data_IF_931964089510
#
_entry.id   IF_931964089510
#
_cell.length_a   1.000
_cell.length_b   1.000
_cell.length_c   1.000
_cell.angle_alpha   90.00
_cell.angle_beta   90.00
_cell.angle_gamma   90.00
#
_symmetry.space_group_name_H-M   'P 1'
#
loop_
_entity.id
_entity.type
_entity.pdbx_description
1 polymer ?
#
# COMPACT_ATOMS: atom_id res chain seq x y z
N UNK A 1 -11.38 -17.26 33.35
CA UNK A 1 -9.93 -16.94 33.97
C UNK A 1 -10.28 -15.10 34.50
N UNK A 2 -10.83 -15.19 35.82
CA UNK A 2 -11.04 -13.88 36.15
C UNK A 2 -10.51 -12.10 35.84
N UNK A 3 -10.88 -11.04 35.98
CA UNK A 3 -9.98 -9.89 36.34
C UNK A 3 -8.78 -10.26 36.84
N UNK A 4 -9.29 -10.73 37.77
CA UNK A 4 -8.28 -10.81 39.11
C UNK A 4 -7.09 -11.20 38.72
N UNK A 5 -6.92 -12.36 37.74
CA UNK A 5 -5.77 -13.47 37.64
C UNK A 5 -5.26 -12.58 36.44
N UNK A 6 -5.48 -12.07 35.50
CA UNK A 6 -4.70 -10.77 34.72
C UNK A 6 -4.23 -9.69 35.78
N UNK A 7 -4.62 -9.45 36.74
CA UNK A 7 -4.20 -8.36 37.19
C UNK A 7 -3.17 -8.67 38.46
N UNK A 8 -3.19 -9.92 38.77
CA UNK A 8 -2.72 -10.77 39.62
C UNK A 8 -0.80 -10.90 38.95
N UNK A 9 -0.87 -11.28 37.04
CA UNK A 9 -0.01 -11.18 36.69
C UNK A 9 1.15 -9.64 35.92
N UNK A 10 -0.11 -9.03 36.28
CA UNK A 10 0.53 -7.26 35.90
C UNK A 10 1.61 -7.04 37.43
N UNK A 11 0.80 -7.18 38.41
CA UNK A 11 1.61 -7.04 39.64
C UNK A 11 2.74 -7.65 39.47
N UNK A 12 2.88 -8.65 39.23
CA UNK A 12 4.00 -9.70 39.52
C UNK A 12 5.23 -9.21 38.54
N UNK A 13 4.99 -8.71 37.44
CA UNK A 13 5.49 -8.09 36.15
C UNK A 13 6.87 -6.53 37.22
N UNK A 14 6.42 -6.32 37.51
CA UNK A 14 6.80 -4.93 38.31
C UNK A 14 8.05 -5.27 39.23
N UNK A 15 8.00 -6.27 40.12
CA UNK A 15 8.23 -6.99 41.09
C UNK A 15 10.05 -7.29 40.66
N UNK A 16 10.03 -8.19 39.21
CA UNK A 16 11.33 -8.48 38.90
C UNK A 16 12.55 -8.08 38.45
N UNK A 17 11.96 -6.67 38.13
CA UNK A 17 13.52 -6.09 36.89
C UNK A 17 14.87 -5.86 38.03
N UNK A 18 14.76 -6.51 39.15
CA UNK A 18 16.21 -6.51 39.77
C UNK A 18 16.41 -7.90 40.44
N UNK A 19 17.51 -8.59 40.24
CA UNK A 19 18.51 -9.36 40.64
C UNK A 19 18.93 -10.54 39.50
N UNK A 20 20.10 -10.69 39.31
CA UNK A 20 21.14 -11.12 38.49
C UNK A 20 20.93 -13.24 38.10
N UNK A 21 21.56 -12.78 36.92
CA UNK A 21 22.00 -14.20 36.37
C UNK A 21 21.61 -15.24 36.61
N UNK A 22 21.18 -16.10 37.69
CA UNK A 22 20.08 -16.76 37.96
C UNK A 22 18.97 -16.99 37.58
N UNK A 23 18.40 -16.11 37.37
CA UNK A 23 16.35 -15.82 37.21
C UNK A 23 16.44 -15.63 36.05
N UNK A 24 17.39 -15.13 35.18
CA UNK A 24 17.18 -14.71 33.71
C UNK A 24 16.39 -16.83 33.12
N UNK A 25 16.79 -17.27 32.85
CA UNK A 25 16.57 -18.72 32.54
C UNK A 25 14.85 -18.83 32.85
N UNK A 26 14.31 -18.64 34.22
CA UNK A 26 12.63 -18.82 34.60
C UNK A 26 12.15 -17.78 34.25
N UNK A 27 12.64 -16.68 34.12
CA UNK A 27 12.45 -15.23 33.65
C UNK A 27 11.71 -15.66 32.16
N UNK A 28 12.40 -15.73 31.35
CA UNK A 28 12.29 -15.93 29.74
C UNK A 28 11.14 -16.91 29.58
N UNK A 29 11.21 -18.27 30.60
CA UNK A 29 10.15 -18.99 30.53
C UNK A 29 8.73 -18.82 30.56
N UNK A 30 8.77 -17.59 32.00
CA UNK A 30 7.65 -16.92 32.29
C UNK A 30 7.41 -16.03 31.28
N UNK A 31 7.74 -15.42 30.90
CA UNK A 31 7.51 -14.09 29.71
C UNK A 31 7.48 -14.95 28.65
N UNK A 32 7.57 -16.04 27.71
CA UNK A 32 7.19 -17.07 26.94
C UNK A 32 5.79 -17.33 27.13
N UNK A 33 5.65 -18.11 27.99
CA UNK A 33 4.16 -18.89 28.50
C UNK A 33 3.19 -17.26 28.77
N UNK A 34 3.42 -16.63 28.98
CA UNK A 34 2.98 -14.79 29.09
C UNK A 34 2.80 -14.44 27.50
N UNK A 35 3.39 -14.32 27.07
CA UNK A 35 3.33 -13.95 25.74
C UNK A 35 2.45 -14.95 24.54
N UNK A 36 2.75 -16.19 24.65
CA UNK A 36 2.08 -17.28 24.02
C UNK A 36 0.09 -17.31 24.81
N UNK A 37 0.07 -17.33 25.68
CA UNK A 37 -1.46 -16.80 26.35
C UNK A 37 -2.52 -15.77 25.57
N UNK A 38 -0.91 -14.41 25.61
CA UNK A 38 -1.79 -13.43 25.32
C UNK A 38 -2.06 -13.51 23.49
N UNK A 39 -1.19 -13.77 23.10
CA UNK A 39 -1.14 -13.96 21.47
C UNK A 39 -2.45 -15.06 21.12
N UNK A 40 -2.74 -15.81 22.10
CA UNK A 40 -4.13 -16.95 21.66
C UNK A 40 -5.34 -16.13 22.25
N UNK A 41 -4.68 -15.00 22.80
CA UNK A 41 -6.62 -14.34 23.47
C UNK A 41 -6.33 -12.96 22.28
N UNK A 42 -5.63 -12.44 21.92
CA UNK A 42 -5.19 -11.60 20.70
C UNK A 42 -5.71 -11.71 19.23
N UNK A 43 -6.18 -13.14 19.14
CA UNK A 43 -6.38 -13.75 18.21
C UNK A 43 -8.20 -13.41 17.51
N UNK A 44 -8.49 -13.63 19.04
CA UNK A 44 -10.07 -13.38 19.55
C UNK A 44 -10.51 -14.92 18.94
N UNK A 45 -10.24 -15.85 18.84
CA UNK A 45 -10.85 -17.08 17.66
C UNK A 45 -12.12 -17.44 18.91
N UNK A 46 -12.28 -17.28 19.83
CA UNK A 46 -13.54 -17.85 20.59
C UNK A 46 -14.39 -16.23 21.15
N UNK A 47 -15.89 -16.42 20.61
CA UNK A 47 -16.51 -15.16 21.47
C UNK A 47 -16.49 -14.86 22.52
N UNK A 48 -15.65 -16.11 23.27
CA UNK A 48 -15.04 -15.41 25.00
C UNK A 48 -13.45 -14.97 25.35
N UNK A 49 -12.84 -14.71 23.97
CA UNK A 49 -11.70 -13.27 23.97
C UNK A 49 -12.29 -12.31 23.28
N UNK A 50 -13.44 -11.86 22.92
CA UNK A 50 -13.52 -10.92 21.51
C UNK A 50 -13.22 -9.50 22.43
N UNK A 51 -13.97 -9.55 23.52
CA UNK A 51 -13.39 -8.43 24.36
C UNK A 51 -12.37 -8.00 25.08
N UNK A 52 -11.76 -9.32 25.07
CA UNK A 52 -10.11 -9.50 25.72
C UNK A 52 -8.76 -9.46 24.46
N UNK A 53 -9.51 -9.64 23.53
CA UNK A 53 -8.15 -9.32 22.31
C UNK A 53 -7.95 -7.94 22.07
N UNK A 54 -8.17 -6.79 22.25
CA UNK A 54 -7.55 -5.40 22.17
C UNK A 54 -6.69 -5.53 23.51
N UNK A 55 -7.12 -5.46 24.42
CA UNK A 55 -6.49 -5.76 26.00
C UNK A 55 -5.09 -6.54 25.72
N UNK A 56 -5.37 -7.67 25.16
CA UNK A 56 -4.26 -8.60 25.34
C UNK A 56 -3.27 -7.70 23.93
N UNK A 57 -3.59 -7.56 23.24
CA UNK A 57 -2.53 -6.74 21.91
C UNK A 57 -2.27 -5.79 22.68
N UNK A 58 -2.74 -5.04 23.29
CA UNK A 58 -1.96 -3.47 24.37
C UNK A 58 -1.07 -4.30 25.23
N UNK A 59 -1.43 -5.35 25.75
CA UNK A 59 -0.43 -5.52 26.76
C UNK A 59 1.05 -6.47 25.92
N UNK A 60 0.72 -6.96 24.77
CA UNK A 60 2.05 -7.55 23.86
C UNK A 60 2.72 -6.40 23.64
N UNK A 61 1.94 -5.66 22.92
CA UNK A 61 2.44 -4.23 22.67
C UNK A 61 3.62 -3.42 23.83
N UNK A 62 2.98 -3.70 25.42
CA UNK A 62 4.07 -2.73 26.53
C UNK A 62 4.89 -3.62 26.66
N UNK A 63 4.71 -4.86 26.55
CA UNK A 63 5.87 -5.82 26.73
C UNK A 63 7.33 -5.32 25.97
N UNK A 64 6.54 -4.91 24.64
CA UNK A 64 7.71 -4.52 23.68
C UNK A 64 8.99 -5.72 23.31
N UNK A 65 10.23 -5.14 23.14
CA UNK A 65 11.35 -5.93 22.71
C UNK A 65 11.24 -7.41 23.03
N UNK A 66 11.09 -7.60 24.68
CA UNK A 66 11.30 -8.66 25.52
C UNK A 66 10.03 -9.77 24.76
N UNK A 67 8.93 -9.22 23.93
CA UNK A 67 7.98 -10.29 23.28
C UNK A 67 8.54 -10.49 21.91
N UNK A 68 9.10 -10.00 21.23
CA UNK A 68 9.92 -10.53 19.72
C UNK A 68 10.40 -11.72 19.56
N UNK A 69 11.47 -12.25 20.47
CA UNK A 69 11.94 -13.43 19.81
C UNK A 69 10.48 -14.49 20.27
N UNK A 70 9.10 -14.38 20.97
CA UNK A 70 8.52 -15.54 21.10
C UNK A 70 7.51 -15.26 20.00
N UNK A 71 7.07 -14.11 19.41
CA UNK A 71 6.22 -13.67 18.46
C UNK A 71 6.93 -14.01 17.11
N UNK A 72 8.39 -13.76 17.12
CA UNK A 72 8.64 -14.74 15.75
C UNK A 72 8.59 -15.91 15.33
N UNK A 73 8.43 -16.46 16.63
CA UNK A 73 8.92 -18.40 16.52
C UNK A 73 7.62 -18.90 15.83
N UNK A 74 6.45 -17.68 15.69
CA UNK A 74 5.13 -18.18 14.94
C UNK A 74 5.03 -17.41 13.92
N UNK A 75 6.11 -17.17 13.58
CA UNK A 75 5.91 -16.72 12.14
C UNK A 75 5.47 -17.47 10.49
N UNK A 76 6.02 -18.95 11.51
CA UNK A 76 5.37 -19.87 9.83
C UNK A 76 4.07 -20.72 10.51
N UNK A 77 3.29 -19.85 11.15
CA UNK A 77 1.60 -19.82 11.54
C UNK A 77 1.26 -20.37 9.41
N UNK A 78 -0.14 -21.02 9.19
CA UNK A 78 -0.81 -21.04 8.55
C UNK A 78 -2.36 -20.43 8.40
N UNK A 79 -2.56 -19.66 9.72
CA UNK A 79 -3.53 -19.11 10.27
C UNK A 79 -3.91 -17.81 9.80
N UNK A 80 -4.64 -17.45 8.88
CA UNK A 80 -4.64 -16.17 8.50
C UNK A 80 -5.17 -14.96 9.59
N UNK A 81 -5.54 -15.27 10.71
CA UNK A 81 -5.47 -14.15 11.45
C UNK A 81 -4.55 -14.36 12.67
N UNK A 82 -4.05 -14.66 12.52
CA UNK A 82 -2.51 -15.01 13.53
C UNK A 82 -1.66 -14.33 12.93
N UNK A 83 -1.26 -14.56 11.39
CA UNK A 83 -0.60 -13.59 10.37
C UNK A 83 -1.03 -12.07 10.74
N UNK A 84 -1.97 -11.91 10.51
CA UNK A 84 -2.80 -10.36 10.67
C UNK A 84 -2.45 -9.73 12.33
N UNK A 85 -2.59 -10.95 13.16
CA UNK A 85 -2.00 -10.62 14.89
C UNK A 85 -0.74 -10.15 14.53
N UNK A 86 0.51 -10.83 13.85
CA UNK A 86 1.44 -10.68 13.76
C UNK A 86 1.98 -9.27 13.67
N UNK A 87 1.25 -9.33 12.36
CA UNK A 87 1.27 -7.55 11.55
C UNK A 87 1.53 -6.61 12.56
N UNK A 88 0.30 -6.70 13.16
CA UNK A 88 -0.65 -5.81 13.83
C UNK A 88 0.52 -5.09 15.28
N UNK A 89 0.79 -6.62 15.47
CA UNK A 89 1.72 -6.54 17.63
C UNK A 89 2.98 -5.94 17.11
N UNK A 90 3.71 -6.91 15.50
CA UNK A 90 4.84 -6.33 15.67
C UNK A 90 4.95 -5.31 14.82
N UNK A 91 4.06 -4.96 14.18
CA UNK A 91 4.11 -3.38 13.64
C UNK A 91 4.03 -1.81 14.70
N UNK A 92 3.24 -2.61 15.95
CA UNK A 92 3.59 -1.86 16.68
C UNK A 92 4.65 -1.67 17.39
N UNK A 93 5.28 -3.09 17.95
CA UNK A 93 6.09 -2.54 18.64
C UNK A 93 7.67 -2.27 17.87
N UNK A 94 7.25 -1.93 16.70
CA UNK A 94 8.01 -0.80 16.23
C UNK A 94 9.70 -1.63 15.97
N UNK A 95 10.63 -0.50 16.25
CA UNK A 95 11.68 -0.69 15.85
C UNK A 95 12.65 -1.48 16.37
N UNK A 96 12.14 -2.54 17.97
CA UNK A 96 13.02 -3.29 18.25
C UNK A 96 12.66 -4.75 17.97
N UNK A 97 11.98 -4.84 16.73
CA UNK A 97 11.58 -6.06 15.80
C UNK A 97 12.28 -6.15 14.53
N UNK A 98 13.02 -4.60 14.09
CA UNK A 98 13.49 -4.55 12.73
C UNK A 98 14.32 -5.73 12.80
N UNK A 99 15.77 -5.16 13.10
CA UNK A 99 16.74 -6.71 12.98
C UNK A 99 16.34 -7.84 13.33
N UNK A 100 15.65 -8.37 14.12
CA UNK A 100 14.76 -9.64 14.07
C UNK A 100 14.40 -10.03 13.00
N UNK A 101 13.64 -9.16 12.37
CA UNK A 101 12.51 -9.62 11.04
C UNK A 101 13.59 -9.49 9.61
N UNK A 102 14.09 -8.51 9.68
CA UNK A 102 16.02 -8.69 8.88
C UNK A 102 16.07 -9.92 8.47
N UNK A 103 16.56 -10.56 9.84
CA UNK A 103 17.25 -12.12 9.99
C UNK A 103 16.21 -13.11 9.63
N UNK A 104 14.88 -12.51 9.19
CA UNK A 104 14.25 -13.77 9.02
C UNK A 104 13.57 -14.30 7.37
N UNK A 105 14.86 -12.43 6.53
CA UNK A 105 14.34 -12.49 5.16
C UNK A 105 14.96 -13.60 4.40
N UNK A 106 15.59 -14.33 4.70
CA UNK A 106 16.41 -15.71 3.99
C UNK A 106 15.98 -17.10 4.93
N UNK A 107 14.95 -16.89 5.22
CA UNK A 107 14.33 -17.93 5.71
C UNK A 107 13.63 -19.42 4.76
N UNK A 108 14.20 -19.98 4.82
CA UNK A 108 14.10 -21.01 3.55
C UNK A 108 12.33 -21.58 3.49
N UNK A 109 11.32 -21.19 4.57
CA UNK A 109 9.81 -21.27 4.43
C UNK A 109 9.90 -19.67 3.70
N UNK A 110 8.95 -19.84 2.86
CA UNK A 110 8.81 -18.63 1.89
C UNK A 110 7.65 -18.18 2.96
N UNK A 111 6.52 -18.49 3.68
CA UNK A 111 5.78 -17.65 4.27
C UNK A 111 6.91 -16.47 5.18
N UNK A 112 7.44 -17.40 6.21
CA UNK A 112 7.98 -16.57 6.98
C UNK A 112 8.78 -15.61 6.45
N UNK A 113 9.50 -15.48 5.28
CA UNK A 113 10.13 -14.36 4.60
C UNK A 113 8.79 -13.40 3.90
N UNK A 114 7.44 -13.70 3.60
CA UNK A 114 6.56 -12.77 3.17
C UNK A 114 6.18 -12.10 4.38
N UNK A 115 5.48 -12.39 5.35
CA UNK A 115 5.47 -12.41 6.47
C UNK A 115 6.48 -10.90 7.04
N UNK A 116 7.52 -11.53 7.18
CA UNK A 116 8.59 -10.82 7.43
C UNK A 116 8.69 -9.20 6.61
N UNK A 117 8.66 -9.50 5.59
CA UNK A 117 8.87 -8.10 4.43
C UNK A 117 7.59 -7.48 4.88
N UNK A 118 6.16 -7.92 5.25
CA UNK A 118 4.89 -7.16 5.29
C UNK A 118 5.12 -6.07 6.54
N UNK A 119 5.84 -6.87 7.58
CA UNK A 119 5.66 -6.27 9.15
C UNK A 119 6.91 -5.50 8.37
N UNK A 120 8.32 -5.76 8.10
CA UNK A 120 8.89 -4.55 8.38
C UNK A 120 8.60 -3.06 7.18
N UNK A 121 7.46 -3.65 6.57
CA UNK A 121 7.20 -2.60 5.74
C UNK A 121 5.91 -1.90 6.66
N UNK A 122 5.73 -2.29 7.12
CA UNK A 122 4.41 -1.52 8.36
C UNK A 122 4.76 -0.71 9.56
N UNK A 123 6.60 -1.30 9.64
CA UNK A 123 7.20 -0.58 10.74
C UNK A 123 7.63 0.27 10.22
N UNK A 124 8.06 0.97 8.74
CA UNK A 124 8.64 1.49 7.90
C UNK A 124 10.14 2.06 8.31
N UNK A 125 11.05 1.22 9.00
CA UNK A 125 12.17 1.53 9.41
C UNK A 125 12.93 1.46 8.15
N UNK A 126 13.83 2.61 7.73
CA UNK A 126 14.56 2.86 6.77
C UNK A 126 15.81 1.71 6.99
N UNK A 127 16.05 0.96 7.97
CA UNK A 127 17.05 0.31 8.21
C UNK A 127 16.79 -0.93 7.28
N UNK A 128 15.64 -1.23 7.12
CA UNK A 128 14.70 -2.10 6.30
C UNK A 128 15.16 -2.42 4.68
N UNK A 129 15.48 -1.01 4.35
CA UNK A 129 15.69 -0.72 3.06
C UNK A 129 16.53 -2.09 2.34
N UNK A 130 17.84 -1.64 2.43
CA UNK A 130 18.85 -2.17 1.93
C UNK A 130 18.21 -3.76 1.74
N UNK A 131 18.60 -4.48 2.86
CA UNK A 131 17.87 -5.82 2.76
C UNK A 131 16.93 -6.08 2.10
N UNK A 132 15.69 -5.40 2.26
CA UNK A 132 14.30 -5.62 1.35
C UNK A 132 15.09 -5.89 -0.22
N UNK A 133 15.82 -4.60 -0.44
CA UNK A 133 16.63 -4.32 -2.11
C UNK A 133 16.64 -5.54 -2.89
N UNK A 134 17.82 -6.36 -1.94
CA UNK A 134 18.25 -7.76 -2.06
C UNK A 134 17.42 -8.61 -2.42
N UNK A 135 16.49 -8.65 -2.12
CA UNK A 135 15.02 -9.86 -2.58
C UNK A 135 14.29 -9.54 -3.78
N UNK A 136 14.62 -8.41 -4.68
CA UNK A 136 14.10 -8.30 -6.06
C UNK A 136 14.81 -8.79 -6.71
N UNK A 137 15.87 -9.41 -6.97
CA UNK A 137 16.49 -10.50 -7.37
C UNK A 137 15.72 -11.67 -7.31
N UNK A 138 15.11 -12.21 -6.55
CA UNK A 138 14.66 -13.50 -6.28
C UNK A 138 13.42 -14.29 -7.18
N UNK A 139 13.74 -15.37 -7.37
CA UNK A 139 12.79 -16.20 -8.67
C UNK A 139 11.27 -15.72 -8.24
N UNK A 140 10.46 -15.76 -6.86
CA UNK A 140 9.24 -15.47 -6.65
C UNK A 140 9.09 -14.43 -6.76
N UNK A 141 7.83 -14.19 -7.29
CA UNK A 141 7.40 -13.04 -7.90
C UNK A 141 6.52 -12.17 -6.69
N UNK A 142 6.10 -13.19 -5.69
CA UNK A 142 5.31 -12.42 -4.66
C UNK A 142 6.39 -11.94 -3.41
N UNK A 143 7.36 -12.59 -3.22
CA UNK A 143 8.69 -11.73 -3.04
C UNK A 143 8.77 -10.42 -3.43
N UNK A 144 9.22 -10.62 -4.77
CA UNK A 144 9.66 -9.10 -5.20
C UNK A 144 8.08 -8.35 -5.01
N UNK A 145 7.09 -8.54 -5.35
CA UNK A 145 5.52 -7.84 -5.45
C UNK A 145 5.80 -7.27 -4.03
N UNK A 146 6.03 -8.16 -2.83
CA UNK A 146 5.39 -7.49 -1.39
C UNK A 146 6.84 -6.80 -1.48
N UNK A 147 8.37 -6.87 -1.66
CA UNK A 147 9.07 -5.91 -1.48
C UNK A 147 8.83 -4.74 -2.13
N UNK A 148 8.29 -4.63 -2.82
CA UNK A 148 8.08 -3.32 -3.57
C UNK A 148 6.82 -2.22 -2.66
N UNK A 149 5.91 -3.08 -2.27
CA UNK A 149 4.64 -2.34 -1.79
C UNK A 149 5.71 -2.29 -0.03
N UNK A 150 6.57 -2.83 0.50
CA UNK A 150 7.38 -2.76 1.63
C UNK A 150 8.19 -1.59 1.78
N UNK A 151 9.02 -1.47 0.13
CA UNK A 151 9.47 -0.27 0.02
C UNK A 151 8.90 0.75 -0.43
N UNK A 152 7.85 0.98 -0.66
CA UNK A 152 6.90 1.55 -0.36
C UNK A 152 5.96 2.28 0.51
N UNK A 153 5.70 1.62 1.35
CA UNK A 153 5.39 1.97 2.85
C UNK A 153 6.52 2.84 3.63
N UNK A 154 7.71 2.37 3.55
CA UNK A 154 8.74 2.71 4.45
C UNK A 154 8.67 4.12 3.53
N UNK A 155 8.44 4.33 2.12
CA UNK A 155 8.90 5.55 1.39
C UNK A 155 10.02 6.18 1.32
N UNK A 156 11.23 5.63 1.81
CA UNK A 156 12.60 5.98 1.33
C UNK A 156 12.98 6.41 0.20
N UNK A 157 13.36 7.29 -0.46
CA UNK A 157 14.03 7.88 -1.68
C UNK A 157 14.94 7.00 -2.67
N UNK A 158 16.31 6.49 -1.24
CA UNK A 158 16.97 5.18 -1.69
C UNK A 158 16.34 4.40 -2.64
N UNK A 159 15.61 3.52 -2.12
CA UNK A 159 14.80 2.54 -3.07
C UNK A 159 14.32 3.43 -4.75
N UNK A 160 14.22 4.12 -4.64
CA UNK A 160 13.87 4.75 -5.81
C UNK A 160 14.14 3.67 -7.43
N UNK A 161 15.55 3.99 -7.59
CA UNK A 161 15.69 3.21 -8.43
C UNK A 161 15.40 1.36 -9.19
N UNK A 162 15.99 0.78 -7.74
CA UNK A 162 15.40 -0.38 -7.40
C UNK A 162 14.22 -1.07 -7.80
N UNK A 163 13.00 0.28 -7.57
CA UNK A 163 11.34 0.60 -7.60
C UNK A 163 11.21 0.60 -9.40
N UNK A 164 11.99 1.48 -9.71
CA UNK A 164 11.74 1.55 -11.20
C UNK A 164 12.25 0.92 -11.72
N UNK A 165 13.25 -0.27 -11.81
CA UNK A 165 13.45 -1.42 -12.79
C UNK A 165 12.48 -2.59 -12.04
N UNK A 166 11.76 -2.71 -11.55
CA UNK A 166 10.79 -3.41 -11.29
C UNK A 166 9.08 -3.26 -12.03
N UNK A 167 9.22 -1.56 -12.44
CA UNK A 167 7.93 -1.14 -13.72
C UNK A 167 8.42 -1.88 -14.59
N UNK A 168 9.35 -2.56 -15.25
CA UNK A 168 9.88 -3.23 -16.36
C UNK A 168 9.53 -4.94 -15.84
N UNK A 169 9.55 -5.55 -14.72
CA UNK A 169 8.91 -6.74 -14.19
C UNK A 169 8.41 -7.71 -15.20
N UNK A 170 8.74 -8.62 -15.25
CA UNK A 170 7.74 -9.81 -16.40
C UNK A 170 6.44 -9.68 -15.57
N UNK A 171 5.99 -9.47 -14.80
CA UNK A 171 4.52 -10.36 -13.77
C UNK A 171 4.61 -9.00 -13.55
N UNK A 172 2.72 -8.67 -13.82
CA UNK A 172 2.21 -8.01 -13.89
C UNK A 172 1.96 -7.49 -12.45
N UNK A 173 1.63 -8.53 -11.27
CA UNK A 173 1.61 -7.90 -10.33
C UNK A 173 3.17 -7.07 -9.30
N UNK A 174 4.33 -7.43 -9.90
CA UNK A 174 5.22 -6.76 -9.39
C UNK A 174 5.50 -5.42 -10.15
N UNK A 175 5.15 -5.01 -11.48
CA UNK A 175 5.29 -4.06 -11.74
C UNK A 175 3.29 -3.09 -11.41
N UNK A 176 2.38 -3.87 -10.89
CA UNK A 176 1.60 -2.56 -9.98
C UNK A 176 2.21 -2.43 -8.68
N UNK A 177 2.62 -3.38 -8.17
CA UNK A 177 3.03 -3.13 -6.96
C UNK A 177 4.04 -1.54 -6.58
N UNK A 178 4.99 -1.60 -8.01
CA UNK A 178 6.10 -0.68 -8.21
C UNK A 178 5.55 0.32 -8.20
N UNK A 179 4.21 0.70 -9.25
CA UNK A 179 3.55 1.66 -9.73
C UNK A 179 3.06 2.39 -8.22
N UNK A 180 2.52 1.63 -7.13
CA UNK A 180 2.37 2.02 -6.05
C UNK A 180 3.22 3.02 -5.28
N UNK A 181 4.23 2.21 -5.16
CA UNK A 181 5.58 2.28 -4.71
C UNK A 181 6.05 3.41 -4.84
N UNK A 182 6.41 3.95 -6.29
CA UNK A 182 6.40 5.04 -6.59
C UNK A 182 5.80 5.96 -6.27
N UNK A 183 4.33 5.92 -6.46
CA UNK A 183 3.32 7.23 -5.93
C UNK A 183 3.20 7.41 -4.59
N UNK A 184 3.48 6.53 -4.02
CA UNK A 184 3.73 6.70 -2.41
C UNK A 184 5.00 7.23 -1.80
N UNK A 185 6.10 7.01 -2.73
CA UNK A 185 7.72 7.59 -2.30
C UNK A 185 7.62 9.01 -2.86
N UNK A 186 6.76 9.87 -3.92
CA UNK A 186 6.43 11.35 -4.34
C UNK A 186 7.81 11.75 -4.59
N UNK A 187 8.21 11.28 -5.46
CA UNK A 187 9.33 11.77 -6.22
C UNK A 187 8.70 11.94 -7.55
N UNK A 188 9.47 12.52 -7.73
CA UNK A 188 8.62 13.62 -9.19
C UNK A 188 9.44 12.73 -10.16
N UNK A 189 10.24 12.31 -10.48
CA UNK A 189 10.84 11.14 -11.10
C UNK A 189 10.56 10.17 -11.88
N UNK A 190 9.45 10.22 -10.79
CA UNK A 190 8.46 8.61 -11.04
C UNK A 190 7.76 9.10 -12.14
N UNK A 191 7.30 9.88 -12.49
CA UNK A 191 6.20 10.68 -13.13
C UNK A 191 6.52 9.57 -14.63
N UNK A 192 7.63 9.88 -15.49
CA UNK A 192 8.19 9.36 -16.97
C UNK A 192 7.66 7.55 -16.84
N UNK A 193 8.08 7.28 -15.22
CA UNK A 193 7.89 5.58 -15.65
C UNK A 193 6.30 5.03 -15.61
N UNK A 194 5.53 6.39 -14.31
CA UNK A 194 3.54 6.19 -14.39
C UNK A 194 3.62 6.51 -15.94
N UNK A 195 3.83 7.36 -16.59
CA UNK A 195 3.40 7.62 -17.78
C UNK A 195 3.45 6.85 -19.17
N UNK A 196 4.53 6.16 -18.80
CA UNK A 196 4.28 5.00 -20.04
C UNK A 196 4.03 4.12 -19.49
N UNK A 197 3.48 3.59 -18.39
CA UNK A 197 2.87 2.53 -17.89
C UNK A 197 1.26 2.62 -17.79
N UNK A 198 1.00 4.03 -18.57
CA UNK A 198 -0.51 4.03 -18.84
C UNK A 198 -0.70 3.06 -20.43
N UNK A 199 0.05 2.59 -21.01
CA UNK A 199 0.03 2.17 -22.06
C UNK A 199 0.89 0.37 -21.73
N UNK A 200 0.71 0.19 -20.32
CA UNK A 200 0.70 -1.25 -20.33
C UNK A 200 0.28 -2.49 -20.97
N UNK A 201 -0.05 -3.27 -21.00
CA UNK A 201 -0.50 -4.75 -21.75
C UNK A 201 -1.25 -5.01 -20.48
N UNK A 202 -1.57 -5.05 -18.97
CA UNK A 202 -2.36 -5.45 -17.83
C UNK A 202 -3.06 -4.15 -17.64
N UNK A 203 -4.60 -4.18 -17.58
CA UNK A 203 -5.58 -2.77 -17.19
C UNK A 203 -5.03 -2.46 -15.93
N UNK A 204 -4.85 -3.70 -14.92
CA UNK A 204 -4.48 -3.26 -13.03
C UNK A 204 -3.11 -2.26 -13.16
N UNK A 205 -2.51 -2.90 -14.00
CA UNK A 205 -0.98 -1.53 -14.32
C UNK A 205 -1.46 -0.59 -14.74
N UNK A 206 -2.01 -0.25 -15.87
CA UNK A 206 -2.44 1.09 -16.75
C UNK A 206 -3.09 2.02 -15.33
N UNK A 207 -3.82 1.40 -14.50
CA UNK A 207 -4.83 2.16 -14.11
C UNK A 207 -4.04 2.57 -12.20
N UNK A 208 -3.33 1.60 -11.90
CA UNK A 208 -2.16 2.27 -10.78
C UNK A 208 -1.68 3.04 -10.90
N UNK A 209 -0.65 2.73 -12.16
CA UNK A 209 -0.26 4.23 -12.66
C UNK A 209 -1.18 5.35 -12.72
N UNK A 210 -2.27 5.16 -13.18
CA UNK A 210 -2.70 6.46 -13.56
C UNK A 210 -2.92 7.36 -12.05
N UNK A 211 -3.70 6.20 -11.27
CA UNK A 211 -3.84 6.92 -10.01
C UNK A 211 -2.68 7.07 -9.00
N UNK A 212 -1.49 6.66 -9.24
CA UNK A 212 -0.08 7.14 -8.88
C UNK A 212 0.21 8.60 -9.19
N UNK A 213 0.16 8.91 -10.34
CA UNK A 213 0.22 9.93 -11.40
C UNK A 213 -0.86 11.63 -10.60
N UNK A 214 -2.18 10.58 -10.50
CA UNK A 214 -3.40 11.62 -9.59
C UNK A 214 -2.44 11.92 -7.94
N UNK A 215 -2.10 10.97 -7.01
CA UNK A 215 -1.61 11.09 -6.00
C UNK A 215 -0.29 11.96 -6.01
N UNK A 216 0.68 11.85 -7.08
CA UNK A 216 1.64 13.00 -6.91
C UNK A 216 1.31 14.48 -7.71
N UNK A 217 -0.17 14.57 -7.91
CA UNK A 217 -0.75 15.76 -8.20
C UNK A 217 -0.16 16.68 -9.17
N UNK A 218 0.48 17.90 -8.92
CA UNK A 218 0.52 19.36 -10.17
C UNK A 218 1.35 18.35 -11.06
N UNK A 219 2.89 18.29 -10.47
CA UNK A 219 3.72 17.89 -11.39
C UNK A 219 3.53 16.92 -12.42
N UNK A 220 2.33 16.44 -12.60
CA UNK A 220 2.10 15.19 -13.60
C UNK A 220 1.00 16.00 -14.13
N UNK A 221 0.53 17.08 -14.29
CA UNK A 221 -0.18 17.60 -14.99
C UNK A 221 -0.10 17.73 -16.66
N UNK A 222 1.65 18.15 -16.36
CA UNK A 222 2.03 18.69 -17.66
C UNK A 222 2.59 17.66 -18.94
N UNK A 223 2.76 16.78 -18.40
CA UNK A 223 3.00 15.10 -18.77
C UNK A 223 1.81 14.40 -19.51
N UNK A 224 0.81 14.29 -18.46
CA UNK A 224 -0.71 14.01 -18.94
C UNK A 224 -1.03 14.99 -20.24
N UNK A 225 -0.76 16.17 -20.04
CA UNK A 225 -1.13 17.49 -21.05
C UNK A 225 -0.53 16.74 -22.23
N UNK A 226 0.37 15.99 -22.44
CA UNK A 226 1.28 15.65 -23.55
C UNK A 226 0.55 14.27 -24.44
N UNK A 227 -0.11 13.56 -23.66
CA UNK A 227 -0.66 12.52 -23.81
C UNK A 227 -2.04 13.23 -24.69
N UNK A 228 -2.77 13.96 -24.57
CA UNK A 228 -3.77 14.48 -25.03
C UNK A 228 -4.04 13.99 -26.65
N UNK A 229 -2.72 14.92 -27.17
CA UNK A 229 -2.31 14.82 -28.32
C UNK A 229 -1.58 13.82 -29.03
N UNK A 230 -0.28 13.14 -28.36
CA UNK A 230 -0.04 11.98 -28.92
C UNK A 230 0.00 10.36 -28.61
N UNK A 231 -1.45 10.17 -27.92
CA UNK A 231 -1.94 8.99 -27.81
C UNK A 231 -3.24 8.59 -27.54
N UNK A 232 -3.18 7.69 -27.98
CA UNK A 232 -4.81 7.22 -28.57
C UNK A 232 -5.71 6.02 -27.48
N UNK A 233 -6.34 5.69 -26.93
CA UNK A 233 -7.40 4.14 -26.48
C UNK A 233 -7.14 4.64 -25.11
N UNK A 234 -6.71 3.28 -23.99
CA UNK A 234 -6.45 3.03 -22.69
C UNK A 234 -5.60 4.68 -22.33
N UNK A 235 -4.28 5.06 -22.94
CA UNK A 235 -3.54 5.59 -22.43
C UNK A 235 -3.75 7.31 -22.53
N UNK A 236 -5.09 7.93 -23.48
CA UNK A 236 -5.50 8.83 -23.76
C UNK A 236 -6.56 8.87 -22.46
N UNK A 237 -7.39 7.58 -22.48
CA UNK A 237 -8.42 7.73 -21.50
C UNK A 237 -8.26 8.30 -20.27
N UNK A 238 -7.33 7.47 -19.83
CA UNK A 238 -6.75 8.05 -18.22
C UNK A 238 -5.96 8.67 -18.41
N UNK A 239 -5.39 9.55 -19.55
CA UNK A 239 -4.44 10.74 -19.19
C UNK A 239 -5.56 12.06 -18.71
N UNK A 240 -7.05 11.73 -19.59
CA UNK A 240 -8.26 12.36 -19.64
C UNK A 240 -9.00 12.38 -18.33
N UNK A 241 -8.97 11.28 -17.89
CA UNK A 241 -9.52 11.11 -16.23
C UNK A 241 -8.68 11.71 -15.49
N UNK A 242 -7.12 11.40 -15.63
CA UNK A 242 -6.34 11.78 -14.64
C UNK A 242 -6.22 13.57 -14.23
N UNK A 243 -6.66 13.90 -15.56
CA UNK A 243 -6.79 15.46 -15.53
C UNK A 243 -8.06 16.05 -15.00
N UNK A 244 -8.80 15.11 -15.03
CA UNK A 244 -10.31 15.59 -14.60
C UNK A 244 -10.60 15.29 -12.89
N UNK A 245 -9.59 13.97 -12.31
CA UNK A 245 -9.52 14.02 -11.06
C UNK A 245 -8.68 14.92 -10.60
N UNK A 246 -7.28 15.12 -10.77
CA UNK A 246 -6.52 16.46 -10.75
C UNK A 246 -6.93 17.89 -10.26
N UNK A 247 -8.91 18.15 -10.90
CA UNK A 247 -9.24 19.27 -10.85
C UNK A 247 -8.30 20.32 -12.25
N UNK A 248 -7.74 20.00 -13.44
CA UNK A 248 -6.67 20.78 -13.65
C UNK A 248 -7.02 21.97 -14.74
N UNK A 249 -7.22 23.03 -14.47
CA UNK A 249 -7.86 23.95 -14.80
C UNK A 249 -6.81 24.36 -15.99
N UNK A 250 -5.82 23.75 -16.22
CA UNK A 250 -5.04 23.88 -17.79
C UNK A 250 -5.21 22.92 -18.53
N UNK A 251 -6.16 22.28 -17.94
CA UNK A 251 -6.36 20.86 -19.45
C UNK A 251 -8.11 21.50 -19.79
N UNK A 252 -8.95 22.36 -19.12
CA UNK A 252 -9.95 23.09 -19.48
C UNK A 252 -9.71 23.06 -21.37
N UNK A 253 -8.97 24.28 -21.92
CA UNK A 253 -8.99 24.40 -23.84
C UNK A 253 -8.38 22.73 -23.95
N UNK A 254 -7.38 22.19 -23.48
CA UNK A 254 -7.18 21.14 -24.39
C UNK A 254 -8.41 19.51 -24.36
N UNK A 255 -9.33 19.42 -23.49
CA UNK A 255 -9.88 18.58 -23.38
C UNK A 255 -10.95 19.07 -23.95
N UNK A 256 -11.98 20.46 -24.11
CA UNK A 256 -12.58 21.00 -24.79
C UNK A 256 -12.20 20.96 -26.79
N UNK A 257 -11.18 20.46 -26.75
CA UNK A 257 -11.01 19.98 -28.21
C UNK A 257 -11.19 18.47 -28.72
N UNK A 258 -11.27 17.83 -27.33
CA UNK A 258 -11.43 16.94 -27.35
C UNK A 258 -12.70 16.11 -27.47
N UNK A 259 -13.60 17.04 -27.15
CA UNK A 259 -15.15 16.95 -27.37
C UNK A 259 -15.85 16.54 -28.67
N UNK A 260 -14.59 17.11 -29.78
CA UNK A 260 -14.77 16.73 -31.11
C UNK A 260 -14.16 15.81 -31.53
N UNK A 261 -13.59 14.69 -30.71
CA UNK A 261 -13.07 13.33 -31.21
C UNK A 261 -13.85 12.11 -31.71
N UNK A 262 -13.45 11.80 -32.81
CA UNK A 262 -14.17 10.86 -33.57
C UNK A 262 -14.51 9.58 -32.85
N UNK A 263 -13.75 9.30 -32.18
CA UNK A 263 -14.27 8.25 -30.63
C UNK A 263 -14.76 8.85 -29.62
N UNK A 264 -15.73 8.16 -29.81
CA UNK A 264 -16.99 8.14 -28.47
C UNK A 264 -16.28 8.22 -27.08
N UNK A 265 -16.01 7.19 -26.55
CA UNK A 265 -14.60 7.21 -25.84
C UNK A 265 -14.36 8.16 -25.04
N UNK A 266 -13.65 9.05 -25.94
CA UNK A 266 -12.60 9.97 -26.01
C UNK A 266 -13.80 10.99 -25.51
N UNK A 267 -14.86 11.50 -26.39
CA UNK A 267 -15.97 12.50 -25.80
C UNK A 267 -16.31 12.20 -24.20
N UNK A 268 -17.18 10.67 -24.07
CA UNK A 268 -17.78 10.59 -22.67
C UNK A 268 -16.32 10.44 -21.55
N UNK A 269 -14.96 10.18 -21.98
CA UNK A 269 -14.27 10.68 -20.47
C UNK A 269 -13.99 12.10 -20.52
N UNK A 270 -13.98 13.01 -21.68
CA UNK A 270 -13.75 14.09 -21.63
C UNK A 270 -14.83 15.06 -21.09
N UNK A 271 -16.36 14.75 -21.24
CA UNK A 271 -17.16 14.71 -20.68
C UNK A 271 -17.05 15.02 -18.68
N UNK A 272 -17.12 13.53 -18.45
CA UNK A 272 -16.28 13.47 -17.40
C UNK A 272 -15.60 14.52 -16.57
N UNK A 273 -14.05 14.28 -17.13
CA UNK A 273 -13.31 15.10 -16.68
C UNK A 273 -13.89 16.69 -16.45
N UNK A 274 -14.45 16.82 -17.62
CA UNK A 274 -14.16 19.01 -17.64
C UNK A 274 -15.60 19.10 -16.73
N UNK A 275 -16.39 18.08 -16.22
CA UNK A 275 -17.59 17.92 -15.20
C UNK A 275 -16.81 18.21 -14.29
N UNK A 276 -16.15 16.81 -13.75
CA UNK A 276 -15.17 16.70 -12.10
C UNK A 276 -14.08 18.54 -11.94
N UNK A 277 -13.81 19.11 -13.28
CA UNK A 277 -12.97 19.84 -13.12
C UNK A 277 -14.14 21.40 -12.75
N UNK A 278 -15.27 21.52 -13.12
CA UNK A 278 -16.29 22.19 -12.91
C UNK A 278 -15.70 23.68 -13.40
N UNK A 279 -14.99 24.16 -14.67
CA UNK A 279 -14.78 25.60 -15.52
C UNK A 279 -16.29 25.85 -16.50
N UNK A 280 -16.29 27.11 -15.88
CA UNK A 280 -17.86 27.78 -16.77
C UNK A 280 -17.17 27.29 -18.54
N UNK A 281 -16.21 27.23 -18.28
CA UNK A 281 -15.95 27.36 -20.03
C UNK A 281 -16.21 25.83 -20.51
N UNK A 282 -15.60 24.50 -20.05
CA UNK A 282 -15.69 23.26 -20.29
C UNK A 282 -17.49 22.86 -20.32
N UNK A 283 -17.93 23.57 -18.74
CA UNK A 283 -19.38 23.27 -18.93
C UNK A 283 -20.07 23.84 -20.38
N UNK A 284 -20.58 25.16 -20.39
CA UNK A 284 -20.70 25.45 -22.06
C UNK A 284 -20.22 24.65 -22.63
N UNK A 285 -19.16 24.24 -23.11
CA UNK A 285 -18.56 23.48 -24.40
C UNK A 285 -19.79 21.41 -24.36
N UNK A 286 -19.66 21.19 -23.25
CA UNK A 286 -20.48 20.12 -23.19
C UNK A 286 -22.10 20.58 -23.15
N UNK A 287 -22.51 21.49 -23.03
CA UNK A 287 -23.94 22.24 -22.99
C UNK A 287 -24.27 22.12 -24.75
N UNK A 288 -22.90 23.03 -25.73
CA UNK A 288 -22.88 22.65 -27.04
C UNK A 288 -23.08 21.30 -27.84
N UNK A 289 -21.83 20.70 -27.03
CA UNK A 289 -22.24 18.86 -27.36
C UNK A 289 -23.43 18.08 -27.65
N UNK A 290 -24.20 18.57 -26.14
CA UNK A 290 -25.75 18.27 -26.61
C UNK A 290 -26.18 18.54 -27.52
N UNK A 291 -26.04 19.37 -28.40
CA UNK A 291 -27.36 20.15 -29.08
C UNK A 291 -26.61 18.66 -30.26
N UNK A 292 -25.28 17.75 -30.72
CA UNK A 292 -25.08 17.65 -31.66
C UNK A 292 -24.63 15.74 -31.70
N UNK A 293 -24.46 15.48 -30.09
CA UNK A 293 -24.22 14.31 -29.67
C UNK A 293 -25.20 12.92 -30.02
N UNK A 294 -24.86 12.07 -30.77
CA UNK A 294 -25.68 11.38 -31.30
C UNK A 294 -25.48 9.18 -30.38
N UNK A 295 -24.43 9.51 -29.48
CA UNK A 295 -24.14 8.34 -28.63
C UNK A 295 -24.37 8.19 -28.04
N UNK A 296 -25.50 7.00 -27.30
CA UNK A 296 -26.69 7.41 -26.14
C UNK A 296 -25.83 6.83 -25.10
N UNK A 297 -24.07 6.55 -24.74
CA UNK A 297 -23.29 6.72 -23.35
C UNK A 297 -23.45 8.15 -23.20
N UNK A 298 -22.58 8.54 -24.25
CA UNK A 298 -21.99 9.87 -23.92
C UNK A 298 -22.57 11.01 -23.94
N UNK A 299 -24.67 11.36 -24.08
CA UNK A 299 -26.02 11.44 -24.32
C UNK A 299 -26.34 11.47 -22.02
N UNK A 300 -26.08 9.77 -21.81
CA UNK A 300 -26.30 9.78 -20.33
C UNK A 300 -25.19 9.98 -19.60
N UNK A 301 -23.94 10.47 -19.77
CA UNK A 301 -23.11 11.42 -18.76
C UNK A 301 -23.62 12.52 -19.19
N UNK A 302 -23.76 13.27 -19.93
CA UNK A 302 -24.16 14.94 -20.22
C UNK A 302 -25.37 14.71 -19.17
N UNK A 303 -26.28 13.87 -19.03
CA UNK A 303 -27.89 13.98 -18.49
C UNK A 303 -27.68 14.09 -17.05
N UNK A 304 -26.32 13.69 -16.06
CA UNK A 304 -26.17 13.90 -15.06
C UNK A 304 -25.73 14.80 -14.60
N UNK A 305 -25.06 15.61 -15.64
CA UNK A 305 -24.79 17.19 -15.58
C UNK A 305 -25.59 17.94 -14.87
N UNK A 306 -26.07 18.86 -13.45
CA UNK A 306 -26.88 19.25 -13.19
C UNK A 306 -27.22 20.71 -13.54
#
# INVERSE_FOLDING_TARGET
>A
MTKLKLLTIFITLQIFIGSGYCQDIKANETTKKLVDSLFIVSNGVSEMYRDQAQPAESTLVAIGEQAVPYLLEKLDTQDAREKWTLIRILGKIGKPAVLPLIGKLDNPNKDVTELSIRILGDIKDTTAVQPLIKLLTRDNYNIRSDVCEALGKIGDLSAFHDLSLCMEDSVEVVRKSAAVALGRIKDDKAIPYLIQSLSDKHYSVRMTSANSLVELGEPSIKPLLALLDNSTGDALYLSIESLGKLKSKQAVIPLIARLKDRDWATRAFTVEALEQIWDPRGIRAIAELKKREIHPFVISKMDKIK
#
